data_IF_294766771537
#
_entry.id   IF_294766771537
#
_cell.length_a   1.000
_cell.length_b   1.000
_cell.length_c   1.000
_cell.angle_alpha   90.00
_cell.angle_beta   90.00
_cell.angle_gamma   90.00
#
_symmetry.space_group_name_H-M   'P 1'
#
loop_
_entity.id
_entity.type
_entity.pdbx_description
1 polymer ?
#
# COMPACT_ATOMS: atom_id res chain seq x y z
N UNK A 1 3.46 7.77 -3.81
CA UNK A 1 3.50 6.70 -4.58
C UNK A 1 4.07 6.51 -6.00
N UNK A 2 4.50 7.30 -6.48
CA UNK A 2 4.82 7.89 -7.95
C UNK A 2 4.97 6.75 -9.06
N UNK A 3 5.94 5.78 -8.54
CA UNK A 3 5.57 4.62 -9.45
C UNK A 3 4.53 3.82 -9.67
N UNK A 4 3.42 3.96 -9.09
CA UNK A 4 2.22 3.48 -9.16
C UNK A 4 1.08 4.67 -9.96
N UNK A 5 1.96 6.11 -9.80
CA UNK A 5 0.67 6.76 -10.58
C UNK A 5 0.13 8.11 -9.56
N UNK A 6 0.29 7.68 -8.39
CA UNK A 6 -0.21 8.59 -7.01
C UNK A 6 0.50 9.32 -6.52
N UNK A 7 -0.07 10.57 -6.83
CA UNK A 7 0.91 11.89 -6.62
C UNK A 7 0.65 11.96 -5.25
N UNK A 8 1.06 13.27 -4.38
CA UNK A 8 0.73 14.19 -3.36
C UNK A 8 -0.23 14.83 -3.61
N UNK A 9 -1.46 14.89 -2.76
CA UNK A 9 -2.54 15.48 -3.05
C UNK A 9 -4.00 14.62 -3.63
N UNK A 10 -3.56 13.26 -4.35
CA UNK A 10 -4.54 12.79 -4.86
C UNK A 10 -5.15 11.66 -3.85
N UNK A 11 -6.46 11.73 -3.74
CA UNK A 11 -7.34 10.85 -3.16
C UNK A 11 -7.86 9.19 -3.52
N UNK A 12 -7.54 8.59 -2.85
CA UNK A 12 -7.43 6.86 -2.61
C UNK A 12 -8.94 6.75 -2.05
N UNK A 13 -9.74 6.06 -3.00
CA UNK A 13 -10.98 4.86 -2.33
C UNK A 13 -10.05 3.72 -2.00
N UNK A 14 -10.56 3.47 -0.60
CA UNK A 14 -10.02 2.33 -0.14
C UNK A 14 -11.29 1.51 0.29
N UNK A 15 -11.42 0.24 -0.03
CA UNK A 15 -12.03 -0.74 0.69
C UNK A 15 -11.43 -1.42 1.93
N UNK A 16 -12.19 -0.86 2.86
CA UNK A 16 -11.85 -1.80 4.11
C UNK A 16 -11.92 -3.49 4.09
N UNK A 17 -10.53 -3.93 4.47
CA UNK A 17 -10.39 -5.46 4.85
C UNK A 17 -9.34 -5.86 5.18
N UNK A 18 -8.85 -6.49 5.98
CA UNK A 18 -7.54 -6.90 6.68
C UNK A 18 -6.59 -7.74 5.60
N UNK A 19 -6.95 -8.13 4.35
CA UNK A 19 -6.01 -8.81 3.88
C UNK A 19 -6.07 -8.23 2.22
N UNK A 20 -5.20 -8.31 1.02
CA UNK A 20 -5.38 -8.53 0.16
C UNK A 20 -4.74 -9.22 -0.76
N UNK A 21 -4.62 -9.50 -1.99
CA UNK A 21 -4.37 -10.23 -2.91
C UNK A 21 -2.73 -9.49 -3.54
N UNK A 22 -1.60 -10.84 -3.40
CA UNK A 22 -0.53 -10.24 -4.07
C UNK A 22 -0.40 -8.79 -5.35
N UNK A 23 0.18 -8.33 -5.61
CA UNK A 23 0.57 -7.07 -6.45
C UNK A 23 -0.50 -6.09 -6.28
N UNK A 24 -1.40 -6.16 -5.10
CA UNK A 24 -2.58 -4.67 -5.15
C UNK A 24 -1.94 -3.83 -4.31
N UNK A 25 -2.47 -2.89 -4.24
CA UNK A 25 -2.30 -1.47 -3.29
C UNK A 25 -2.88 -1.78 -2.07
N UNK A 26 -2.51 -1.03 -1.44
CA UNK A 26 -3.31 -1.24 0.18
C UNK A 26 -2.83 -0.12 1.36
N UNK A 27 -3.50 0.14 1.60
CA UNK A 27 -3.26 1.09 2.91
C UNK A 27 -2.98 0.27 4.19
N UNK A 28 -1.93 0.63 4.58
CA UNK A 28 -0.84 -0.03 6.23
C UNK A 28 -0.80 1.14 6.83
N UNK A 29 -1.07 0.64 8.06
CA UNK A 29 -0.66 0.91 9.50
C UNK A 29 1.15 0.67 9.98
N UNK A 30 1.25 1.60 9.82
CA UNK A 30 2.76 1.59 10.38
C UNK A 30 3.55 2.67 11.52
N UNK A 31 3.66 2.33 12.92
CA UNK A 31 4.01 2.96 13.57
C UNK A 31 2.95 4.21 13.41
N UNK A 32 1.68 4.01 14.01
CA UNK A 32 0.65 5.15 14.16
C UNK A 32 0.50 5.77 12.76
N UNK A 33 0.89 6.07 11.81
CA UNK A 33 1.05 6.23 10.20
C UNK A 33 0.68 5.11 9.35
N UNK A 34 -0.71 6.10 8.32
CA UNK A 34 -1.35 5.05 7.24
C UNK A 34 -0.24 5.67 6.40
N UNK A 35 0.15 4.42 5.38
CA UNK A 35 1.11 4.88 4.21
C UNK A 35 0.09 3.85 3.48
N UNK A 36 0.83 4.30 2.46
CA UNK A 36 -0.20 3.42 0.90
C UNK A 36 1.18 2.62 0.20
N UNK A 37 0.89 1.45 -0.02
CA UNK A 37 2.27 0.43 -0.24
C UNK A 37 1.45 -0.49 -1.45
N UNK A 38 1.94 -1.41 -2.07
CA UNK A 38 2.06 -2.48 -2.53
C UNK A 38 2.39 -3.45 -2.37
N UNK A 39 1.33 -4.69 -2.00
CA UNK A 39 1.54 -5.61 -1.13
C UNK A 39 2.62 -6.88 -2.50
N UNK A 40 3.10 -7.14 -1.34
CA UNK A 40 3.75 -8.55 -1.99
C UNK A 40 4.19 -9.82 -1.49
N UNK A 41 3.37 -11.06 -1.82
CA UNK A 41 3.16 -12.16 -1.30
C UNK A 41 4.45 -13.19 -1.70
N UNK A 42 4.88 -13.74 -1.05
CA UNK A 42 5.91 -14.69 -1.74
C UNK A 42 6.13 -16.02 -0.66
N UNK A 43 5.29 -16.83 -1.42
CA UNK A 43 5.08 -18.00 -0.29
C UNK A 43 4.33 -17.99 1.20
N UNK A 44 4.56 -17.57 2.14
CA UNK A 44 4.36 -17.33 3.65
C UNK A 44 4.32 -16.12 3.80
N UNK A 45 5.76 -15.48 3.24
CA UNK A 45 6.52 -13.99 3.55
C UNK A 45 4.88 -12.88 2.84
N UNK A 46 4.99 -11.93 3.66
CA UNK A 46 4.32 -10.56 3.39
C UNK A 46 4.89 -9.30 3.27
N UNK A 47 5.20 -8.48 2.19
CA UNK A 47 6.28 -7.88 2.05
C UNK A 47 5.65 -6.19 1.79
N UNK A 48 5.50 -5.23 2.42
CA UNK A 48 4.93 -3.60 1.94
C UNK A 48 5.84 -3.68 0.48
N UNK A 49 5.81 -3.08 -0.56
CA UNK A 49 7.19 -2.93 -1.30
C UNK A 49 6.60 -1.29 -1.56
N UNK A 50 8.03 -0.44 -1.75
CA UNK A 50 7.54 0.81 -1.85
C UNK A 50 8.08 0.85 -3.51
N UNK A 51 7.80 1.77 -4.04
CA UNK A 51 7.38 1.77 -5.34
C UNK A 51 8.74 2.53 -6.30
N UNK A 52 9.59 3.29 -4.78
CA UNK A 52 10.42 3.75 -5.12
C UNK A 52 11.75 3.17 -4.83
N UNK A 53 12.95 2.61 -6.09
CA UNK A 53 13.71 1.67 -5.38
C UNK A 53 14.98 2.30 -4.51
N UNK A 54 14.67 3.34 -4.05
CA UNK A 54 15.64 4.11 -2.94
C UNK A 54 15.48 3.87 -1.94
N UNK A 55 14.03 2.65 -1.27
CA UNK A 55 13.32 2.20 -0.53
C UNK A 55 13.23 1.10 -0.10
N UNK A 56 13.48 0.72 1.12
CA UNK A 56 13.90 -0.94 1.76
C UNK A 56 11.67 -1.23 1.18
N UNK A 57 11.73 -2.52 1.03
CA UNK A 57 10.57 -3.01 1.43
C UNK A 57 10.65 -3.74 2.81
N UNK A 58 9.24 -3.47 3.45
CA UNK A 58 8.54 -3.60 4.78
C UNK A 58 7.98 -4.93 5.04
N UNK A 59 8.65 -5.55 6.07
CA UNK A 59 8.03 -7.05 6.31
C UNK A 59 6.35 -6.41 6.82
N UNK A 60 5.46 -7.20 6.51
CA UNK A 60 4.04 -7.06 6.01
C UNK A 60 3.61 -7.53 7.96
N UNK A 61 4.35 -7.94 8.68
CA UNK A 61 4.45 -8.21 10.22
C UNK A 61 4.30 -7.03 10.87
N UNK A 62 5.04 -6.05 10.44
CA UNK A 62 5.34 -4.75 11.50
C UNK A 62 4.52 -3.89 11.19
N UNK A 63 3.27 -4.20 9.93
CA UNK A 63 2.27 -3.42 9.96
C UNK A 63 0.93 -4.18 9.74
N UNK A 64 -0.11 -2.97 9.93
CA UNK A 64 -1.89 -3.46 9.59
C UNK A 64 -2.25 -2.83 8.56
N UNK A 65 -2.94 -4.27 7.86
CA UNK A 65 -3.50 -4.09 6.79
C UNK A 65 -4.88 -2.88 6.38
N UNK A 66 -5.35 -1.65 6.33
CA UNK A 66 -6.40 -1.39 6.64
C UNK A 66 -7.38 -1.52 5.67
N UNK A 67 -6.51 -1.60 4.48
CA UNK A 67 -7.64 -1.83 3.12
C UNK A 67 -6.67 -1.79 2.19
N UNK A 68 -7.92 -2.44 0.76
CA UNK A 68 -7.35 -2.59 -0.12
C UNK A 68 -7.63 -0.61 -0.78
N UNK A 69 -6.71 -0.53 -1.73
CA UNK A 69 -6.98 0.98 -2.92
C UNK A 69 -7.84 0.68 -4.49
N UNK A 70 -9.14 0.87 -4.19
CA UNK A 70 -10.37 0.40 -5.55
C UNK A 70 -10.04 1.82 -6.50
N UNK A 71 -10.21 2.75 -6.34
CA UNK A 71 -9.86 4.01 -6.73
C UNK A 71 -8.80 4.83 -6.83
N UNK A 72 -8.47 5.83 -7.75
CA UNK A 72 -7.52 6.64 -7.35
C UNK A 72 -8.54 8.19 -7.99
N UNK A 73 -8.98 9.21 -6.97
CA UNK A 73 -9.39 10.57 -7.82
C UNK A 73 -8.39 11.33 -7.52
N UNK A 74 -8.39 11.87 -8.82
CA UNK A 74 -7.55 12.73 -8.80
C UNK A 74 -8.25 14.33 -9.37
N UNK A 75 -8.05 15.29 -8.49
CA UNK A 75 -8.91 16.88 -8.91
C UNK A 75 -7.82 17.86 -9.78
N UNK A 76 -8.70 18.46 -10.94
CA UNK A 76 -7.95 19.39 -11.83
C UNK A 76 -7.92 20.80 -11.43
#
# INVERSE_FOLDING_TARGET
>A
MIGAGILDGDKVVVRPQPDAENGQIVVALLDDSATVKRLKKTGRDVWLMPENPSYEPIPGNEAKILGRVKALIREY
#
